data_IF_721212074158
#
_entry.id   IF_721212074158
#
_cell.length_a   1.000
_cell.length_b   1.000
_cell.length_c   1.000
_cell.angle_alpha   90.00
_cell.angle_beta   90.00
_cell.angle_gamma   90.00
#
_symmetry.space_group_name_H-M   'P 1'
#
loop_
_entity.id
_entity.type
_entity.pdbx_description
1 polymer ?
#
# COMPACT_ATOMS: atom_id res chain seq x y z
N UNK A 1 29.31 34.76 35.92
CA UNK A 1 29.21 33.72 36.51
C UNK A 1 27.88 32.99 35.56
N UNK A 2 28.05 32.07 34.77
CA UNK A 2 27.11 30.44 34.42
C UNK A 2 25.35 31.58 34.44
N UNK A 3 25.21 31.67 33.04
CA UNK A 3 24.90 29.95 32.37
C UNK A 3 24.46 29.97 30.79
N UNK A 4 25.44 29.33 30.25
CA UNK A 4 24.76 29.25 28.51
C UNK A 4 24.26 27.93 28.27
N UNK A 5 23.01 28.66 27.98
CA UNK A 5 21.93 27.68 27.51
C UNK A 5 21.79 27.73 26.50
N UNK A 6 22.61 27.63 25.68
CA UNK A 6 22.13 27.22 24.22
C UNK A 6 21.23 25.96 25.07
N UNK A 7 20.08 25.95 25.17
CA UNK A 7 19.30 24.66 24.58
C UNK A 7 19.13 24.55 23.11
N UNK A 8 19.87 24.15 22.53
CA UNK A 8 20.06 23.58 21.22
C UNK A 8 18.67 22.34 21.60
N UNK A 9 17.46 22.76 20.80
CA UNK A 9 16.21 22.59 20.74
C UNK A 9 16.86 21.61 19.43
N UNK A 10 17.23 20.47 19.74
CA UNK A 10 17.44 19.18 18.83
C UNK A 10 16.03 18.52 18.90
N UNK A 11 14.67 19.32 18.66
CA UNK A 11 14.21 18.76 17.68
C UNK A 11 15.17 18.80 16.36
N UNK A 12 16.04 17.91 15.98
CA UNK A 12 15.55 16.73 14.72
C UNK A 12 13.99 16.71 14.36
N UNK A 13 13.34 17.59 13.66
CA UNK A 13 12.95 16.72 13.08
C UNK A 13 13.17 15.82 12.36
N UNK A 14 12.34 14.58 12.95
CA UNK A 14 12.48 13.09 12.24
C UNK A 14 11.47 13.65 11.46
N UNK A 15 11.76 14.66 10.06
CA UNK A 15 11.47 13.48 8.74
C UNK A 15 11.70 11.99 9.23
N UNK A 16 10.69 11.47 8.68
CA UNK A 16 11.40 10.35 8.49
C UNK A 16 11.94 10.10 7.51
N UNK A 17 13.76 10.55 7.67
CA UNK A 17 14.57 10.06 6.85
C UNK A 17 13.91 8.41 7.08
N UNK A 18 13.14 7.67 5.68
CA UNK A 18 12.37 6.42 6.16
C UNK A 18 13.77 5.35 6.44
N UNK A 19 13.20 5.28 7.90
CA UNK A 19 14.23 3.97 8.04
C UNK A 19 13.78 2.41 7.89
N UNK A 20 13.43 2.16 6.98
CA UNK A 20 12.41 1.20 6.91
C UNK A 20 13.25 0.46 5.25
N UNK A 21 13.22 -0.48 4.58
CA UNK A 21 13.57 -0.56 3.36
C UNK A 21 12.25 -0.51 2.18
N UNK A 22 13.21 -0.29 1.24
CA UNK A 22 11.91 0.26 0.39
C UNK A 22 11.84 -0.99 -0.13
N UNK A 23 10.39 -0.97 -1.18
CA UNK A 23 10.18 -2.70 -1.78
C UNK A 23 11.04 -2.95 -3.20
N UNK A 24 11.80 -2.25 -3.08
CA UNK A 24 12.87 -2.62 -4.22
C UNK A 24 14.06 -3.77 -3.37
N UNK A 25 14.22 -3.28 -2.41
CA UNK A 25 15.57 -3.92 -1.33
C UNK A 25 15.11 -4.99 -0.99
N UNK A 26 13.62 -4.95 -0.10
CA UNK A 26 13.35 -6.03 0.32
C UNK A 26 12.41 -7.30 -0.66
N UNK A 27 12.41 -7.28 -2.21
CA UNK A 27 11.69 -8.25 -3.42
C UNK A 27 13.45 -8.61 -3.35
N UNK A 28 14.39 -7.63 -3.65
CA UNK A 28 15.53 -8.18 -3.63
C UNK A 28 16.66 -9.50 -2.99
N UNK A 29 16.38 -8.39 -1.43
CA UNK A 29 16.47 -9.34 -0.42
C UNK A 29 16.11 -10.92 0.15
N UNK A 30 14.67 -11.08 -0.48
CA UNK A 30 13.57 -12.27 -0.27
C UNK A 30 13.93 -13.24 -1.19
N UNK A 31 14.13 -12.73 -2.26
CA UNK A 31 14.75 -13.55 -3.69
C UNK A 31 15.88 -14.04 -3.64
N UNK A 32 17.22 -13.37 -3.13
CA UNK A 32 18.09 -13.93 -3.20
C UNK A 32 18.16 -14.98 -1.76
N UNK A 33 17.39 -14.83 -0.79
CA UNK A 33 17.04 -15.70 0.53
C UNK A 33 16.96 -16.95 -0.05
N UNK A 34 15.69 -17.46 -1.34
CA UNK A 34 15.46 -18.25 -2.12
C UNK A 34 16.11 -18.93 -3.45
N UNK A 35 17.74 -18.55 -3.11
CA UNK A 35 18.15 -18.82 -4.07
C UNK A 35 18.32 -18.36 -5.67
N UNK A 36 17.25 -17.04 -5.80
CA UNK A 36 17.26 -16.36 -6.71
C UNK A 36 17.92 -14.87 -7.16
N UNK A 37 19.57 -15.60 -7.78
CA UNK A 37 20.87 -14.58 -7.69
C UNK A 37 20.81 -14.16 -9.15
N UNK A 38 19.21 -14.44 -10.21
CA UNK A 38 19.67 -13.48 -11.64
C UNK A 38 19.18 -12.22 -11.21
N UNK A 39 20.14 -11.04 -12.08
CA UNK A 39 19.73 -10.00 -11.46
C UNK A 39 18.29 -9.54 -12.73
N UNK A 40 18.48 -10.15 -14.00
CA UNK A 40 17.32 -10.08 -14.67
C UNK A 40 15.46 -10.57 -14.06
N UNK A 41 16.14 -11.43 -13.46
CA UNK A 41 14.45 -11.78 -12.53
C UNK A 41 14.28 -11.36 -11.74
N UNK A 42 14.97 -10.52 -10.92
CA UNK A 42 15.23 -10.12 -9.80
C UNK A 42 14.40 -8.49 -10.40
N UNK A 43 15.05 -7.93 -11.45
CA UNK A 43 14.42 -6.82 -12.14
C UNK A 43 13.10 -7.05 -12.64
N UNK A 44 13.30 -7.82 -13.01
CA UNK A 44 11.74 -7.97 -14.19
C UNK A 44 10.54 -8.25 -12.61
N UNK A 45 11.01 -9.01 -11.75
CA UNK A 45 10.03 -9.29 -10.33
C UNK A 45 9.40 -7.69 -9.89
N UNK A 46 11.03 -6.67 -9.44
CA UNK A 46 10.63 -5.41 -9.02
C UNK A 46 9.69 -4.41 -10.03
N UNK A 47 9.95 -4.39 -11.61
CA UNK A 47 9.24 -3.82 -12.55
C UNK A 47 7.50 -4.21 -12.24
N UNK A 48 7.19 -5.56 -12.41
CA UNK A 48 6.00 -6.28 -12.80
C UNK A 48 5.45 -5.69 -11.01
N UNK A 49 5.92 -5.69 -9.87
CA UNK A 49 5.27 -5.31 -8.84
C UNK A 49 5.02 -3.59 -9.09
N UNK A 50 5.72 -3.14 -8.96
CA UNK A 50 5.49 -1.48 -9.55
C UNK A 50 4.35 -1.11 -10.17
N UNK A 51 4.56 -2.04 -11.74
CA UNK A 51 3.32 -1.94 -12.92
C UNK A 51 1.98 -2.29 -11.86
N UNK A 52 2.14 -3.34 -11.23
CA UNK A 52 0.98 -3.23 -11.02
C UNK A 52 0.57 -2.75 -10.04
N UNK A 53 1.32 -2.37 -8.65
CA UNK A 53 1.25 -2.11 -7.22
C UNK A 53 0.21 -2.40 -6.79
N UNK A 54 -0.69 -1.83 -5.91
CA UNK A 54 -2.09 -2.20 -5.37
C UNK A 54 -2.84 -2.05 -6.49
N UNK A 55 -3.17 -1.91 -7.83
CA UNK A 55 -4.32 -2.10 -8.87
C UNK A 55 -4.83 -3.13 -9.08
N UNK A 56 -6.24 -3.34 -8.54
CA UNK A 56 -7.17 -4.59 -9.02
C UNK A 56 -6.97 -5.01 -10.24
N UNK A 57 -6.59 -6.32 -10.55
CA UNK A 57 -6.22 -7.15 -12.21
C UNK A 57 -7.39 -7.41 -12.38
N UNK A 58 -8.33 -6.05 -13.11
CA UNK A 58 -8.97 -6.20 -13.76
C UNK A 58 -9.22 -5.61 -15.33
N UNK A 59 -9.96 -5.46 -16.06
CA UNK A 59 -10.10 -4.88 -17.36
C UNK A 59 -9.05 -5.29 -18.25
N UNK A 60 -9.45 -4.69 -19.37
CA UNK A 60 -8.52 -4.79 -20.99
C UNK A 60 -7.25 -5.24 -20.63
N UNK A 61 -6.61 -6.41 -21.35
CA UNK A 61 -5.29 -6.90 -21.26
C UNK A 61 -5.22 -7.86 -19.92
N UNK A 62 -5.72 -7.74 -18.71
CA UNK A 62 -5.63 -8.72 -17.75
C UNK A 62 -5.78 -10.34 -18.11
N UNK A 63 -6.31 -10.92 -19.13
CA UNK A 63 -6.36 -12.48 -19.65
C UNK A 63 -4.80 -12.27 -20.32
N UNK A 64 -3.74 -11.50 -21.20
CA UNK A 64 -2.32 -11.66 -21.36
C UNK A 64 -1.48 -11.29 -20.25
N UNK A 65 -1.92 -10.58 -19.72
CA UNK A 65 -1.15 -10.02 -18.01
C UNK A 65 -0.92 -11.35 -17.12
N UNK A 66 -1.72 -12.05 -17.31
CA UNK A 66 -2.15 -13.31 -16.34
C UNK A 66 -1.52 -14.68 -17.10
N UNK A 67 -1.64 -14.62 -18.14
CA UNK A 67 -0.70 -15.60 -18.81
C UNK A 67 0.41 -15.49 -19.08
N UNK A 68 1.50 -13.62 -18.91
CA UNK A 68 2.48 -13.76 -19.15
C UNK A 68 2.97 -14.09 -17.58
N UNK A 69 1.76 -13.79 -16.44
CA UNK A 69 2.69 -13.98 -15.05
C UNK A 69 2.88 -15.52 -14.48
N UNK A 70 1.55 -15.95 -15.44
CA UNK A 70 1.85 -17.80 -15.07
C UNK A 70 3.37 -18.47 -15.78
N UNK A 71 3.52 -17.46 -17.02
CA UNK A 71 4.44 -18.18 -18.02
C UNK A 71 5.83 -17.93 -17.10
N UNK A 72 6.30 -16.84 -16.72
CA UNK A 72 7.10 -16.44 -15.30
C UNK A 72 7.38 -16.68 -14.20
N UNK A 73 6.19 -17.56 -13.22
CA UNK A 73 5.88 -19.02 -12.32
C UNK A 73 6.31 -19.84 -12.82
N UNK A 74 6.02 -19.92 -14.10
CA UNK A 74 6.37 -21.59 -14.17
C UNK A 74 8.04 -21.87 -14.87
N UNK A 75 8.36 -20.54 -14.66
CA UNK A 75 10.12 -20.98 -15.37
C UNK A 75 10.77 -20.78 -13.60
N UNK A 76 9.75 -19.99 -12.72
CA UNK A 76 10.56 -19.48 -11.25
C UNK A 76 9.48 -20.06 -10.12
N UNK A 77 9.41 -21.23 -10.21
CA UNK A 77 8.33 -21.01 -9.03
C UNK A 77 8.51 -20.85 -7.53
N UNK A 78 9.72 -20.65 -7.05
CA UNK A 78 10.09 -20.17 -5.99
C UNK A 78 9.39 -18.72 -5.69
N UNK A 79 9.34 -17.77 -6.71
CA UNK A 79 9.37 -16.45 -7.27
C UNK A 79 7.89 -15.89 -6.56
N UNK A 80 7.68 -16.18 -5.13
CA UNK A 80 6.09 -15.96 -4.54
C UNK A 80 5.56 -14.69 -4.84
N UNK A 81 6.52 -13.65 -5.16
CA UNK A 81 5.85 -11.84 -5.68
C UNK A 81 5.29 -12.29 -6.72
N UNK A 82 5.39 -12.70 -7.87
CA UNK A 82 4.49 -13.29 -9.24
C UNK A 82 3.98 -14.71 -8.95
N UNK A 83 3.59 -15.20 -8.14
CA UNK A 83 2.71 -16.10 -7.87
C UNK A 83 1.63 -15.40 -7.18
N UNK A 84 1.62 -14.28 -5.82
CA UNK A 84 1.00 -13.23 -5.03
C UNK A 84 0.12 -13.13 -6.24
N UNK A 85 0.55 -11.97 -7.06
CA UNK A 85 0.05 -11.59 -8.01
C UNK A 85 -1.32 -12.05 -8.89
N UNK A 86 -0.92 -13.57 -9.25
CA UNK A 86 -1.82 -14.41 -10.03
C UNK A 86 -2.92 -15.00 -8.82
N UNK A 87 -2.74 -15.34 -7.66
CA UNK A 87 -3.57 -15.75 -6.47
C UNK A 87 -4.70 -14.36 -5.74
N UNK A 88 -3.97 -13.11 -5.92
CA UNK A 88 -4.37 -12.35 -5.72
C UNK A 88 -5.26 -11.89 -6.95
N UNK A 89 -5.49 -12.07 -8.47
CA UNK A 89 -6.21 -12.13 -9.12
C UNK A 89 -7.35 -12.99 -8.56
N UNK A 90 -7.16 -13.59 -8.50
CA UNK A 90 -7.86 -15.49 -8.51
C UNK A 90 -8.69 -15.05 -7.18
N UNK A 91 -8.41 -14.36 -5.89
CA UNK A 91 -9.15 -13.67 -4.56
C UNK A 91 -10.01 -12.79 -5.08
N UNK A 92 -9.56 -11.66 -5.76
CA UNK A 92 -10.16 -10.70 -5.75
C UNK A 92 -11.15 -9.89 -6.99
N UNK A 93 -10.12 -10.16 -8.40
CA UNK A 93 -11.32 -10.30 -9.90
C UNK A 93 -12.57 -11.51 -9.84
N UNK A 94 -11.74 -12.61 -9.77
CA UNK A 94 -12.25 -13.45 -10.36
C UNK A 94 -13.43 -13.84 -9.67
N UNK A 95 -14.69 -14.17 -10.33
CA UNK A 95 -16.31 -14.11 -9.68
C UNK A 95 -16.47 -16.13 -9.70
N UNK A 96 -15.94 -16.94 -10.92
CA UNK A 96 -16.14 -18.41 -10.63
C UNK A 96 -15.18 -19.00 -9.98
N UNK A 97 -15.57 -19.62 -8.93
CA UNK A 97 -15.27 -20.25 -7.79
C UNK A 97 -14.58 -21.59 -8.32
N UNK A 98 -14.97 -22.30 -9.51
CA UNK A 98 -14.40 -23.60 -9.78
C UNK A 98 -13.06 -23.11 -10.60
N UNK A 99 -13.17 -21.84 -11.24
CA UNK A 99 -11.86 -21.48 -11.69
C UNK A 99 -10.92 -21.19 -10.66
N UNK A 100 -11.26 -20.55 -9.82
CA UNK A 100 -10.46 -20.27 -8.47
C UNK A 100 -10.09 -21.65 -8.11
N UNK A 101 -10.59 -22.29 -7.94
CA UNK A 101 -10.06 -24.03 -7.30
C UNK A 101 -9.58 -24.48 -8.25
N UNK A 102 -9.68 -24.66 -9.22
CA UNK A 102 -8.55 -24.94 -10.36
C UNK A 102 -7.20 -24.77 -10.62
N UNK A 103 -7.15 -23.15 -10.28
CA UNK A 103 -5.96 -22.26 -9.90
C UNK A 103 -5.28 -22.21 -8.44
N UNK A 104 -6.20 -23.20 -7.58
CA UNK A 104 -5.06 -22.88 -6.38
C UNK A 104 -3.59 -23.51 -6.42
N UNK A 105 -2.98 -24.10 -7.22
CA UNK A 105 -1.50 -24.28 -7.25
C UNK A 105 -0.84 -23.15 -7.14
N UNK A 106 -1.34 -22.05 -7.37
CA UNK A 106 -0.79 -20.63 -6.93
C UNK A 106 -0.77 -19.88 -5.88
N UNK A 107 -1.96 -20.23 -5.14
CA UNK A 107 -1.90 -20.04 -3.59
C UNK A 107 -1.00 -21.00 -3.37
N UNK A 108 -0.81 -21.96 -3.40
CA UNK A 108 0.33 -23.00 -3.09
C UNK A 108 1.88 -22.71 -3.09
N UNK A 109 1.99 -22.18 -4.06
CA UNK A 109 3.39 -21.67 -4.45
C UNK A 109 3.39 -20.60 -3.40
N UNK A 110 2.56 -19.70 -3.74
CA UNK A 110 2.96 -18.04 -2.58
C UNK A 110 3.07 -19.19 -1.09
N UNK A 111 2.26 -19.65 -0.83
CA UNK A 111 2.23 -20.18 0.81
C UNK A 111 3.47 -21.30 0.95
N UNK A 112 3.91 -21.91 0.04
CA UNK A 112 5.32 -22.53 0.04
C UNK A 112 6.64 -21.82 0.15
N UNK A 113 6.61 -20.57 -0.54
CA UNK A 113 7.80 -19.68 -0.84
C UNK A 113 8.15 -18.54 0.42
N UNK A 114 6.68 -18.25 0.75
CA UNK A 114 6.81 -16.64 1.46
C UNK A 114 7.39 -16.99 2.62
N UNK A 115 8.46 -16.06 3.16
CA UNK A 115 8.99 -16.53 4.58
C UNK A 115 8.53 -15.93 5.96
N UNK A 116 7.32 -15.51 5.74
CA UNK A 116 6.45 -14.72 6.62
C UNK A 116 5.62 -15.46 7.14
N UNK A 117 4.93 -16.23 8.38
CA UNK A 117 4.06 -16.57 8.33
C UNK A 117 2.71 -16.17 8.82
N UNK A 118 2.64 -14.91 9.35
CA UNK A 118 1.40 -13.90 9.17
C UNK A 118 0.85 -14.18 7.99
N UNK A 119 1.66 -13.86 6.22
CA UNK A 119 1.18 -13.44 4.91
C UNK A 119 0.70 -15.26 4.82
N UNK A 120 1.82 -16.17 5.13
CA UNK A 120 0.85 -17.70 5.14
C UNK A 120 -0.49 -17.68 5.54
N UNK A 121 -0.82 -17.20 6.32
CA UNK A 121 -2.22 -17.54 7.58
C UNK A 121 -3.17 -16.52 6.57
N UNK A 122 -2.88 -15.40 6.48
CA UNK A 122 -3.40 -14.61 5.92
C UNK A 122 -4.06 -15.30 4.48
N UNK A 123 -2.90 -15.51 3.18
CA UNK A 123 -3.44 -15.82 2.65
C UNK A 123 -4.52 -17.51 2.30
N UNK A 124 -4.25 -18.47 3.40
CA UNK A 124 -5.08 -19.27 3.77
C UNK A 124 -6.44 -19.38 3.55
N UNK A 125 -6.55 -17.98 5.29
CA UNK A 125 -8.10 -17.20 5.59
C UNK A 125 -8.81 -16.81 3.83
N UNK A 126 -8.19 -15.99 3.28
CA UNK A 126 -8.56 -15.31 2.25
C UNK A 126 -9.12 -16.53 1.33
N UNK A 127 -8.09 -17.15 1.30
CA UNK A 127 -8.51 -18.46 0.14
C UNK A 127 -9.77 -19.20 0.03
N UNK A 128 -10.18 -19.76 1.89
CA UNK A 128 -11.09 -20.26 2.12
C UNK A 128 -12.47 -19.83 2.35
N UNK A 129 -11.99 -18.29 2.83
CA UNK A 129 -13.60 -17.30 2.46
C UNK A 129 -14.15 -17.37 0.85
N UNK A 130 -12.75 -17.08 0.73
CA UNK A 130 -13.09 -17.04 -1.15
C UNK A 130 -13.89 -18.68 -1.54
N UNK A 131 -13.51 -19.54 -1.27
CA UNK A 131 -14.30 -20.58 -1.71
C UNK A 131 -15.47 -21.45 -0.84
N UNK A 132 -15.96 -20.66 -0.14
CA UNK A 132 -17.08 -20.87 0.97
C UNK A 132 -16.66 -21.85 2.02
N UNK A 133 -15.68 -22.38 2.32
CA UNK A 133 -15.13 -23.20 2.92
C UNK A 133 -15.13 -22.63 4.91
N UNK A 134 -16.04 -22.86 5.49
CA UNK A 134 -16.16 -22.37 6.48
C UNK A 134 -15.68 -22.68 7.92
N UNK A 135 -15.32 -23.90 7.64
CA UNK A 135 -14.58 -24.50 8.56
C UNK A 135 -12.77 -24.00 8.73
N UNK A 136 -12.34 -24.55 7.77
CA UNK A 136 -11.19 -23.91 7.22
C UNK A 136 -10.70 -22.11 7.38
N UNK A 137 -11.85 -21.84 7.16
CA UNK A 137 -11.91 -20.39 7.08
C UNK A 137 -11.66 -19.85 8.63
N UNK A 138 -12.79 -20.12 9.47
CA UNK A 138 -12.70 -20.34 10.74
C UNK A 138 -11.27 -20.30 11.55
N UNK A 139 -11.01 -21.75 11.17
CA UNK A 139 -9.20 -22.32 11.73
C UNK A 139 -8.67 -21.53 11.57
N UNK A 140 -8.54 -20.58 10.22
CA UNK A 140 -7.08 -19.75 9.90
C UNK A 140 -7.46 -18.48 10.31
N UNK A 141 -8.68 -17.97 10.41
CA UNK A 141 -8.79 -16.87 10.87
C UNK A 141 -8.45 -16.85 12.23
N UNK A 142 -9.09 -17.42 13.02
CA UNK A 142 -8.54 -17.71 14.63
C UNK A 142 -7.14 -17.96 14.86
N UNK A 143 -6.16 -18.60 13.72
CA UNK A 143 -4.33 -18.87 13.88
C UNK A 143 -4.42 -16.93 13.41
N UNK A 144 -4.27 -16.87 12.64
CA UNK A 144 -4.31 -15.07 11.82
C UNK A 144 -4.22 -14.30 13.41
N UNK A 145 -5.44 -13.84 13.74
CA UNK A 145 -6.03 -13.14 14.58
C UNK A 145 -4.92 -13.32 16.01
N UNK A 146 -4.74 -14.35 16.25
CA UNK A 146 -4.05 -15.09 17.58
C UNK A 146 -2.54 -14.54 17.49
N UNK A 147 -1.80 -14.90 16.34
CA UNK A 147 -0.67 -14.53 15.82
C UNK A 147 -0.43 -12.97 15.54
N UNK A 148 -1.45 -12.23 14.96
CA UNK A 148 -1.27 -10.92 15.04
C UNK A 148 -1.78 -10.19 15.62
N UNK A 149 -1.52 -10.66 17.28
CA UNK A 149 -2.70 -9.55 18.40
C UNK A 149 -1.46 -9.05 18.63
N UNK A 150 -1.52 -7.58 18.78
CA UNK A 150 -1.15 -6.42 18.82
C UNK A 150 -0.25 -5.82 17.70
N UNK A 151 -0.04 -6.35 16.81
CA UNK A 151 0.41 -5.52 15.87
C UNK A 151 -0.15 -4.86 14.49
N UNK A 152 0.49 -4.68 14.10
CA UNK A 152 -0.14 -3.40 12.90
C UNK A 152 -0.87 -4.13 11.86
N UNK A 153 -0.34 -5.25 11.67
CA UNK A 153 -1.30 -6.05 10.61
C UNK A 153 -2.56 -6.23 11.05
N UNK A 154 -2.54 -7.23 12.35
CA UNK A 154 -3.83 -7.71 12.84
C UNK A 154 -4.59 -6.77 13.04
N UNK A 155 -4.56 -5.69 13.13
CA UNK A 155 -5.38 -4.50 13.09
C UNK A 155 -5.92 -3.85 11.96
N UNK A 156 -5.22 -4.02 11.18
CA UNK A 156 -5.54 -3.39 9.28
C UNK A 156 -6.43 -4.95 9.07
N UNK A 157 -6.31 -5.89 9.21
CA UNK A 157 -7.16 -6.98 8.79
C UNK A 157 -8.18 -6.92 9.61
N UNK A 158 -8.87 -6.53 10.50
CA UNK A 158 -9.82 -6.47 11.27
C UNK A 158 -10.95 -5.58 10.56
N UNK A 159 -10.03 -4.38 9.54
CA UNK A 159 -10.79 -3.28 8.84
C UNK A 159 -11.85 -4.19 7.87
N UNK A 160 -11.65 -5.22 7.38
CA UNK A 160 -12.11 -5.90 6.05
C UNK A 160 -13.18 -6.39 6.63
N UNK A 161 -13.75 -6.57 7.94
CA UNK A 161 -14.79 -6.87 8.24
C UNK A 161 -15.98 -6.00 9.25
N UNK A 162 -15.35 -4.45 8.82
CA UNK A 162 -16.14 -3.60 9.37
C UNK A 162 -17.00 -2.77 8.82
N UNK A 163 -17.60 -2.34 9.14
CA UNK A 163 -18.69 -1.40 8.47
C UNK A 163 -18.27 0.52 8.74
N UNK A 164 -18.03 0.66 9.73
CA UNK A 164 -18.05 1.99 10.22
C UNK A 164 -16.72 2.63 10.28
N UNK A 165 -17.14 3.61 9.07
CA UNK A 165 -15.75 4.34 8.84
C UNK A 165 -14.80 5.03 10.09
N UNK A 166 -16.21 5.35 10.87
CA UNK A 166 -14.83 6.11 12.31
C UNK A 166 -14.30 5.05 12.58
N UNK A 167 -14.56 3.76 12.85
CA UNK A 167 -13.72 2.54 13.84
C UNK A 167 -13.16 2.11 12.79
N UNK A 168 -13.14 2.36 10.96
CA UNK A 168 -12.26 1.57 10.09
C UNK A 168 -10.98 2.98 10.88
N UNK A 169 -11.03 4.29 10.58
CA UNK A 169 -10.38 5.47 10.71
C UNK A 169 -9.53 5.49 11.98
N UNK A 170 -9.66 4.82 12.93
CA UNK A 170 -9.11 4.71 14.44
C UNK A 170 -8.62 3.25 14.15
N UNK A 171 -8.86 2.31 13.43
CA UNK A 171 -7.84 1.06 13.28
C UNK A 171 -6.56 1.69 12.48
N UNK A 172 -7.19 2.18 11.37
CA UNK A 172 -5.77 3.18 10.81
C UNK A 172 -4.85 3.67 11.48
N UNK A 173 -5.53 4.57 12.43
CA UNK A 173 -4.26 5.81 13.07
C UNK A 173 -3.80 4.26 14.64
N UNK A 174 -4.34 3.31 14.77
CA UNK A 174 -3.72 2.39 15.81
C UNK A 174 -2.37 1.77 15.10
N UNK A 175 -2.96 1.14 13.70
CA UNK A 175 -1.85 0.45 13.00
C UNK A 175 -0.89 1.48 12.65
N UNK A 176 -0.81 2.49 11.82
CA UNK A 176 -0.05 3.47 11.69
C UNK A 176 1.50 3.79 12.65
N UNK A 177 0.41 3.55 14.42
CA UNK A 177 1.63 4.06 15.22
C UNK A 177 2.49 2.82 15.87
N UNK A 178 1.82 1.68 15.63
CA UNK A 178 1.60 -0.10 15.77
C UNK A 178 3.42 -0.33 14.52
N UNK A 179 3.11 0.27 13.33
CA UNK A 179 3.98 -0.03 12.46
C UNK A 179 5.03 1.05 12.54
N UNK A 180 5.24 2.10 13.09
CA UNK A 180 6.42 3.19 13.23
C UNK A 180 7.19 2.57 14.55
N UNK A 181 6.12 2.18 15.34
CA UNK A 181 6.97 1.86 16.94
C UNK A 181 7.89 -0.08 16.15
N UNK A 182 7.65 -0.50 15.48
CA UNK A 182 7.77 -1.39 14.84
C UNK A 182 9.28 -1.21 14.46
N UNK A 183 9.33 0.06 13.19
CA UNK A 183 10.25 0.47 12.40
C UNK A 183 11.58 1.19 14.06
N UNK A 184 10.97 1.47 14.56
CA UNK A 184 11.98 2.43 16.01
C UNK A 184 12.66 1.44 16.63
N UNK A 185 12.28 0.04 16.74
CA UNK A 185 12.38 -1.69 17.45
C UNK A 185 13.45 -1.79 16.87
N UNK A 186 13.41 -1.95 15.75
CA UNK A 186 14.59 -2.50 14.79
C UNK A 186 13.59 -3.07 14.20
N UNK A 187 12.65 -3.88 13.59
CA UNK A 187 11.74 -4.64 12.83
C UNK A 187 11.62 -4.15 11.41
N UNK A 188 13.06 -3.91 11.00
CA UNK A 188 12.47 -2.46 10.01
C UNK A 188 12.24 -3.46 8.36
N UNK A 189 12.27 -5.14 8.05
CA UNK A 189 11.71 -5.70 7.49
C UNK A 189 10.74 -6.38 7.44
N UNK A 190 9.63 -5.83 8.29
CA UNK A 190 8.42 -5.92 8.61
C UNK A 190 7.72 -5.34 7.15
N UNK A 191 7.99 -4.02 7.20
CA UNK A 191 7.08 -2.97 6.64
C UNK A 191 8.02 -2.00 5.81
N UNK A 192 7.68 -1.95 4.62
CA UNK A 192 8.39 -0.62 3.70
C UNK A 192 7.96 0.18 3.95
N UNK A 193 8.96 1.01 3.01
CA UNK A 193 8.16 2.60 2.75
C UNK A 193 6.92 2.73 2.01
N UNK A 194 6.66 1.93 1.14
CA UNK A 194 5.59 2.24 0.37
C UNK A 194 4.32 1.82 0.78
N UNK A 195 4.87 0.57 2.06
CA UNK A 195 3.40 0.07 2.54
C UNK A 195 3.41 0.71 3.39
N UNK A 196 3.90 1.67 4.53
CA UNK A 196 3.89 3.07 5.76
C UNK A 196 3.15 3.76 4.82
N UNK A 197 3.81 4.11 3.68
CA UNK A 197 2.99 5.08 2.52
C UNK A 197 1.21 4.86 2.16
N UNK A 198 0.86 3.88 1.93
CA UNK A 198 -0.14 2.95 1.52
C UNK A 198 -0.70 3.34 2.69
N UNK A 199 -0.61 3.11 3.54
CA UNK A 199 -1.50 2.93 4.97
C UNK A 199 -1.80 4.47 6.08
N UNK A 200 -1.00 5.33 5.76
CA UNK A 200 -0.87 7.00 5.81
C UNK A 200 -1.95 7.49 4.72
N UNK A 201 -2.03 7.25 3.68
CA UNK A 201 -2.80 7.59 2.27
C UNK A 201 -3.93 7.14 2.38
N UNK A 202 -4.30 5.99 3.06
CA UNK A 202 -6.02 5.64 3.48
C UNK A 202 -6.26 5.89 4.85
N UNK A 203 -5.26 6.42 5.95
CA UNK A 203 -5.99 7.23 6.78
C UNK A 203 -6.43 8.52 6.56
N UNK A 204 -5.55 9.24 5.62
CA UNK A 204 -5.46 10.06 5.11
C UNK A 204 -7.11 10.85 4.12
N UNK A 205 -6.77 9.46 3.69
CA UNK A 205 -8.83 9.27 3.10
C UNK A 205 -9.44 9.52 3.50
N UNK A 206 -9.68 8.53 4.77
CA UNK A 206 -10.62 8.58 5.54
C UNK A 206 -11.41 9.36 6.32
N UNK A 207 -10.18 10.41 6.53
CA UNK A 207 -10.43 11.78 7.18
C UNK A 207 -10.80 12.66 6.44
N UNK A 208 -10.62 12.95 4.67
CA UNK A 208 -11.06 13.86 3.54
C UNK A 208 -12.35 13.26 3.66
N UNK A 209 -12.88 12.07 3.40
CA UNK A 209 -14.34 11.42 2.96
C UNK A 209 -15.18 11.55 4.13
N UNK A 210 -14.91 12.40 5.41
CA UNK A 210 -15.22 12.56 6.97
C UNK A 210 -15.45 14.30 6.62
N UNK A 211 -14.54 14.99 6.30
CA UNK A 211 -14.98 16.34 5.39
C UNK A 211 -15.79 16.42 4.74
N UNK A 212 -15.65 15.49 3.37
CA UNK A 212 -16.65 15.90 2.31
C UNK A 212 -17.43 15.59 2.86
N UNK A 213 -18.29 14.58 3.58
CA UNK A 213 -19.58 13.96 4.19
C UNK A 213 -20.09 15.43 4.79
N UNK A 214 -19.35 15.97 5.79
CA UNK A 214 -19.93 17.16 6.08
C UNK A 214 -19.99 18.08 5.52
N UNK A 215 -19.54 18.13 3.81
CA UNK A 215 -19.49 19.82 2.63
C UNK A 215 -18.22 20.96 3.62
N UNK A 216 -17.37 19.90 4.21
CA UNK A 216 -16.44 20.75 5.01
C UNK A 216 -15.26 21.19 3.49
N UNK A 217 -15.52 21.46 2.42
CA UNK A 217 -14.84 21.87 1.32
C UNK A 217 -13.16 22.36 1.38
N UNK A 218 -13.30 23.63 1.85
CA UNK A 218 -12.13 24.31 2.42
C UNK A 218 -10.94 23.56 3.16
N UNK A 219 -11.69 22.36 4.17
CA UNK A 219 -10.59 22.06 4.95
C UNK A 219 -10.49 21.04 3.87
N UNK A 220 -11.21 20.06 3.16
CA UNK A 220 -10.37 19.47 2.43
C UNK A 220 -9.23 19.59 1.70
N UNK A 221 -8.91 20.96 1.18
CA UNK A 221 -8.05 21.51 0.10
C UNK A 221 -6.87 21.81 1.58
N UNK A 222 -7.30 22.65 2.70
CA UNK A 222 -6.39 22.26 3.56
C UNK A 222 -5.82 21.78 4.60
N UNK A 223 -6.30 20.73 4.76
CA UNK A 223 -6.17 19.55 4.77
C UNK A 223 -5.16 18.46 4.09
N UNK A 224 -5.34 18.67 3.13
CA UNK A 224 -4.21 18.18 1.75
C UNK A 224 -3.11 18.89 1.72
N UNK A 225 -3.38 20.12 1.67
CA UNK A 225 -2.00 20.74 1.24
C UNK A 225 -1.26 20.49 2.88
N UNK A 226 -1.66 20.69 3.48
CA UNK A 226 -0.86 20.39 5.39
C UNK A 226 -0.24 19.02 5.67
N UNK A 227 -1.04 17.95 5.31
CA UNK A 227 -1.00 16.17 6.06
C UNK A 227 -0.51 15.70 4.72
N UNK A 228 -0.92 16.05 3.35
CA UNK A 228 -0.39 14.90 2.03
C UNK A 228 0.88 15.59 1.71
N UNK A 229 -0.08 16.52 1.08
CA UNK A 229 1.12 17.28 -0.39
C UNK A 229 2.39 17.25 -0.65
N UNK A 230 2.94 17.64 0.87
CA UNK A 230 4.23 17.84 0.79
C UNK A 230 5.13 16.91 1.67
N UNK A 231 4.84 15.78 1.98
CA UNK A 231 5.43 14.98 3.02
C UNK A 231 6.89 14.41 2.34
N UNK A 232 7.78 13.48 3.05
CA UNK A 232 9.13 13.08 2.76
C UNK A 232 8.65 11.92 2.31
N UNK A 233 7.91 11.34 2.34
CA UNK A 233 7.61 9.86 1.19
C UNK A 233 7.14 9.73 -0.07
N UNK A 234 7.54 10.59 -1.06
CA UNK A 234 7.05 11.01 -1.99
C UNK A 234 8.51 10.42 -2.71
N UNK A 235 8.85 9.13 -2.31
CA UNK A 235 10.28 8.38 -3.01
C UNK A 235 9.70 7.89 -4.76
N UNK A 236 10.98 7.53 -5.63
CA UNK A 236 10.75 7.15 -6.78
C UNK A 236 9.56 5.77 -6.66
N UNK A 237 10.45 5.22 -5.41
CA UNK A 237 9.50 3.43 -5.20
C UNK A 237 7.84 3.84 -5.07
N UNK A 238 7.85 5.03 -4.24
CA UNK A 238 6.21 5.26 -3.95
C UNK A 238 5.43 6.14 -5.12
N UNK A 239 6.09 6.27 -6.20
CA UNK A 239 5.81 7.25 -7.25
C UNK A 239 5.34 6.48 -8.55
N UNK A 240 6.54 5.22 -9.12
CA UNK A 240 6.31 4.45 -9.39
C UNK A 240 4.77 2.86 -8.97
N UNK A 241 4.85 3.04 -7.58
CA UNK A 241 3.75 1.97 -7.47
C UNK A 241 2.30 2.60 -7.69
N UNK A 242 2.43 3.89 -6.76
CA UNK A 242 1.12 4.11 -6.26
C UNK A 242 0.96 5.39 -7.07
N UNK A 243 1.78 6.05 -7.85
CA UNK A 243 1.55 7.46 -8.97
C UNK A 243 0.08 7.53 -9.07
N UNK A 244 -0.84 6.63 -9.67
CA UNK A 244 -2.08 6.59 -10.28
C UNK A 244 -3.22 7.29 -9.38
N UNK A 245 -2.37 6.42 -8.25
CA UNK A 245 -3.35 6.55 -6.80
C UNK A 245 -3.04 8.63 -6.35
N UNK A 246 -1.90 8.94 -6.34
CA UNK A 246 -1.64 10.10 -5.76
C UNK A 246 -2.24 11.12 -6.82
N UNK A 247 -2.11 10.43 -8.43
CA UNK A 247 -3.05 11.82 -9.19
C UNK A 247 -4.41 11.78 -9.30
N UNK A 248 -5.27 10.66 -8.48
CA UNK A 248 -6.14 10.47 -8.60
C UNK A 248 -7.00 11.35 -7.31
N UNK A 249 -6.41 11.03 -6.49
CA UNK A 249 -6.05 12.13 -5.06
C UNK A 249 -6.10 13.56 -5.91
N UNK A 250 -5.28 14.16 -6.08
CA UNK A 250 -4.73 15.66 -6.74
C UNK A 250 -5.99 15.95 -7.96
N UNK A 251 -6.20 15.17 -8.73
CA UNK A 251 -7.27 15.51 -9.33
C UNK A 251 -8.60 15.34 -8.38
N UNK A 252 -9.20 14.90 -7.35
CA UNK A 252 -10.26 15.05 -6.24
C UNK A 252 -10.26 16.03 -5.73
N UNK A 253 -8.97 16.47 -5.14
CA UNK A 253 -9.07 17.81 -4.59
C UNK A 253 -9.21 19.16 -5.45
N UNK A 254 -8.33 18.82 -6.81
CA UNK A 254 -8.53 20.20 -7.82
C UNK A 254 -10.22 19.92 -8.07
N UNK A 255 -11.13 18.89 -8.01
CA UNK A 255 -12.19 18.68 -8.38
C UNK A 255 -12.75 19.85 -7.76
N UNK A 256 -12.70 19.11 -6.37
CA UNK A 256 -13.17 20.07 -5.18
C UNK A 256 -13.38 21.02 -5.03
N UNK A 257 -12.05 21.70 -5.52
CA UNK A 257 -11.79 23.46 -5.97
C UNK A 257 -12.62 24.17 -6.97
N UNK A 258 -12.93 23.35 -8.18
CA UNK A 258 -13.49 24.11 -8.82
C UNK A 258 -15.03 24.20 -8.87
N UNK A 259 -15.59 22.48 -8.30
CA UNK A 259 -17.13 22.66 -8.15
C UNK A 259 -17.75 23.19 -7.32
N UNK A 260 -17.45 23.35 -5.62
CA UNK A 260 -17.36 23.35 -4.93
C UNK A 260 -17.03 25.21 -3.83
N UNK A 261 -15.09 25.25 -4.51
CA UNK A 261 -15.19 26.93 -3.91
C UNK A 261 -14.63 27.63 -5.44
N UNK A 262 -16.02 27.69 -6.33
CA UNK A 262 -15.53 28.82 -7.11
C UNK A 262 -14.63 28.85 -8.21
N UNK A 263 -13.40 27.72 -8.52
CA UNK A 263 -12.81 27.94 -8.82
C UNK A 263 -11.71 28.34 -8.41
N UNK A 264 -11.49 28.53 -7.06
CA UNK A 264 -10.26 29.31 -6.01
C UNK A 264 -8.88 29.16 -6.67
N UNK A 265 -8.25 30.58 -7.21
CA UNK A 265 -6.99 30.74 -8.07
C UNK A 265 -6.31 29.99 -7.01
N UNK A 266 -5.94 30.77 -5.63
CA UNK A 266 -4.87 30.46 -4.58
C UNK A 266 -4.77 29.30 -4.33
N UNK A 267 -6.23 28.53 -4.35
CA UNK A 267 -5.95 27.22 -4.13
C UNK A 267 -5.28 26.62 -5.27
N UNK A 268 -5.49 26.44 -6.40
CA UNK A 268 -4.62 25.50 -7.39
C UNK A 268 -3.54 26.09 -7.36
N UNK A 269 -2.99 27.48 -7.33
CA UNK A 269 -1.40 27.72 -7.32
C UNK A 269 -0.67 27.28 -6.08
N UNK A 270 -1.42 27.21 -5.01
CA UNK A 270 -1.15 26.48 -3.94
C UNK A 270 -0.57 24.72 -4.43
N UNK A 271 -1.60 24.31 -4.66
CA UNK A 271 -1.74 22.61 -5.12
C UNK A 271 -0.89 22.59 -6.74
N UNK A 272 -0.81 23.58 -7.29
CA UNK A 272 0.64 23.37 -8.70
C UNK A 272 1.96 23.12 -7.62
N UNK A 273 2.16 24.36 -6.17
CA UNK A 273 3.52 23.97 -6.22
C UNK A 273 4.06 23.25 -5.04
N UNK A 274 3.12 22.49 -4.65
CA UNK A 274 3.27 20.57 -4.05
C UNK A 274 4.26 20.17 -4.33
N UNK A 275 4.95 19.40 -2.93
CA UNK A 275 5.95 18.52 -3.75
C UNK A 275 5.54 17.20 -4.62
N UNK A 276 3.89 16.65 -3.88
CA UNK A 276 3.61 15.68 -5.09
C UNK A 276 3.32 15.69 -5.85
N UNK A 277 2.59 17.35 -6.34
CA UNK A 277 2.72 17.58 -7.84
C UNK A 277 4.01 17.59 -9.05
N UNK A 278 4.56 18.17 -8.10
CA UNK A 278 6.55 17.99 -8.72
C UNK A 278 6.74 16.75 -8.90
N UNK A 279 6.58 16.11 -8.06
CA UNK A 279 7.27 14.46 -8.37
C UNK A 279 6.28 13.96 -9.26
N UNK A 280 5.07 13.88 -9.49
CA UNK A 280 4.46 13.22 -10.21
C UNK A 280 4.12 13.98 -11.94
N UNK A 281 4.83 15.35 -11.87
CA UNK A 281 5.68 15.95 -13.06
C UNK A 281 6.19 15.08 -14.07
N UNK A 282 7.48 14.82 -12.89
CA UNK A 282 8.78 14.50 -13.21
C UNK A 282 8.50 12.83 -14.17
N UNK A 283 7.75 12.38 -13.60
CA UNK A 283 7.51 10.91 -14.01
C UNK A 283 6.00 10.51 -15.16
N UNK A 284 6.12 12.11 -15.64
CA UNK A 284 4.97 12.27 -16.86
C UNK A 284 3.86 11.64 -16.40
N UNK A 285 2.97 11.71 -14.85
CA UNK A 285 1.93 10.98 -14.24
C UNK A 285 0.95 12.38 -14.48
N UNK A 286 1.59 13.49 -14.22
CA UNK A 286 0.43 14.73 -14.37
C UNK A 286 0.56 15.86 -15.92
N UNK A 287 -0.18 16.41 -15.88
CA UNK A 287 -0.34 17.51 -17.02
C UNK A 287 -2.49 17.75 -17.04
N UNK A 288 -1.75 18.61 -15.48
CA UNK A 288 -2.83 19.29 -15.41
C UNK A 288 -2.96 20.00 -16.34
N UNK A 289 -3.67 20.24 -17.71
CA UNK A 289 -3.76 21.52 -18.81
C UNK A 289 -4.42 22.80 -18.22
N UNK A 290 -4.03 23.64 -18.07
CA UNK A 290 -4.37 25.11 -17.70
C UNK A 290 -5.66 25.24 -18.27
#
# INVERSE_FOLDING_TARGET
>A
MKSKIIKILLFLFIGLECLALTNRERIEKDLRKLNINDSKIIAQTITIDEKIGDKLLQGEGVEVLLKDLKSLVAENPKNFYISYQIARYYLETEKNIEEVKKNKKYFDLYIENVPQEDEKLSMKMLYYEKVGDKENFKKYYDEFFKKTSGKGLGVLARTKYKKDAASIKKDFALALDLFKKEIEDGNKDEVTEEELFLIQNSYDSLVIQELLEKKEYQKIIDYYLNNMANQNYYTTGVMMKYGDRLVSQLGFVTDINEKFLNKNKENFEKIMNTKVYKELEKVGKVIINK
#
